data_IF_603735386056
#
_entry.id   IF_603735386056
#
_cell.length_a   1.000
_cell.length_b   1.000
_cell.length_c   1.000
_cell.angle_alpha   90.00
_cell.angle_beta   90.00
_cell.angle_gamma   90.00
#
_symmetry.space_group_name_H-M   'P 1'
#
loop_
_entity.id
_entity.type
_entity.pdbx_description
1 polymer ?
#
# COMPACT_ATOMS: atom_id res chain seq x y z
N UNK A 1 -32.26 -17.43 42.46
CA UNK A 1 -31.68 -16.19 41.44
C UNK A 1 -31.45 -16.33 40.47
N UNK A 2 -32.09 -15.58 39.66
CA UNK A 2 -33.19 -15.40 38.28
C UNK A 2 -32.03 -14.79 37.20
N UNK A 3 -31.69 -15.95 35.76
CA UNK A 3 -31.55 -15.13 34.40
C UNK A 3 -30.08 -13.86 34.20
N UNK A 4 -29.07 -14.01 33.67
CA UNK A 4 -28.53 -13.29 32.36
C UNK A 4 -28.66 -14.67 31.38
N UNK A 5 -29.36 -14.11 30.63
CA UNK A 5 -30.04 -14.38 29.10
C UNK A 5 -28.67 -13.40 28.29
N UNK A 6 -27.74 -14.02 27.87
CA UNK A 6 -27.05 -13.70 27.03
C UNK A 6 -27.74 -12.49 25.63
N UNK A 7 -27.38 -11.74 25.39
CA UNK A 7 -27.52 -12.00 24.05
C UNK A 7 -27.10 -12.47 22.36
N UNK A 8 -28.35 -13.27 22.16
CA UNK A 8 -27.28 -14.41 20.59
C UNK A 8 -26.98 -13.55 19.90
N UNK A 9 -25.54 -13.68 19.87
CA UNK A 9 -24.66 -12.97 18.69
C UNK A 9 -25.05 -13.99 17.33
N UNK A 10 -25.95 -13.33 16.44
CA UNK A 10 -26.45 -13.77 15.36
C UNK A 10 -25.74 -13.38 14.39
N UNK A 11 -24.45 -14.31 14.16
CA UNK A 11 -23.78 -14.22 13.17
C UNK A 11 -24.17 -14.47 11.55
N UNK A 12 -24.72 -13.47 11.21
CA UNK A 12 -24.51 -13.23 9.43
C UNK A 12 -23.57 -13.65 8.81
N UNK A 13 -23.09 -14.74 8.90
CA UNK A 13 -21.75 -15.32 8.34
C UNK A 13 -22.53 -16.07 7.37
N UNK A 14 -22.85 -15.26 6.01
CA UNK A 14 -23.07 -15.87 4.72
C UNK A 14 -21.37 -16.75 4.26
N UNK A 15 -21.41 -17.57 3.70
CA UNK A 15 -20.13 -18.11 3.26
C UNK A 15 -20.56 -17.56 1.92
N UNK A 16 -20.21 -16.00 1.16
CA UNK A 16 -19.74 -15.48 0.01
C UNK A 16 -19.08 -16.97 -0.95
N UNK A 17 -19.84 -17.68 -1.71
CA UNK A 17 -19.13 -18.74 -2.57
C UNK A 17 -18.13 -18.10 -3.52
N UNK A 18 -17.11 -19.34 -3.70
CA UNK A 18 -15.91 -19.27 -4.22
C UNK A 18 -15.65 -18.59 -4.78
N UNK A 19 -14.74 -17.38 -5.26
CA UNK A 19 -13.53 -17.08 -6.31
C UNK A 19 -12.16 -17.17 -5.89
N UNK A 20 -11.89 -18.35 -5.90
CA UNK A 20 -10.65 -19.07 -5.53
C UNK A 20 -10.41 -19.83 -7.00
N UNK A 21 -9.97 -18.91 -8.07
CA UNK A 21 -9.19 -19.38 -9.16
C UNK A 21 -9.03 -18.23 -10.06
N UNK A 22 -7.98 -17.14 -9.79
CA UNK A 22 -7.85 -16.21 -10.29
C UNK A 22 -6.11 -15.77 -10.01
N UNK A 23 -5.25 -16.10 -8.91
CA UNK A 23 -4.55 -15.89 -8.92
C UNK A 23 -2.89 -16.27 -9.30
N UNK A 24 -3.21 -17.08 -10.29
CA UNK A 24 -2.42 -17.76 -11.07
C UNK A 24 -2.24 -17.69 -12.65
N UNK A 25 -1.52 -16.58 -12.99
CA UNK A 25 -1.24 -16.46 -14.64
C UNK A 25 -2.53 -15.48 -14.80
N UNK A 26 -2.12 -14.02 -14.32
CA UNK A 26 -1.99 -13.03 -15.34
C UNK A 26 -1.11 -12.55 -16.02
N UNK A 27 -0.43 -12.33 -17.09
CA UNK A 27 0.57 -11.36 -17.26
C UNK A 27 0.23 -9.85 -17.02
N UNK A 28 1.24 -9.31 -16.64
CA UNK A 28 1.39 -7.95 -15.75
C UNK A 28 1.08 -6.82 -16.70
N UNK A 29 0.45 -7.29 -17.71
CA UNK A 29 0.11 -5.80 -19.42
C UNK A 29 -1.11 -5.95 -19.69
N UNK A 30 -2.10 -6.65 -18.91
CA UNK A 30 -3.20 -6.62 -19.64
C UNK A 30 -4.38 -6.30 -18.84
N UNK A 31 -4.36 -5.66 -17.47
CA UNK A 31 -5.31 -5.37 -16.86
C UNK A 31 -5.93 -3.59 -16.93
N UNK A 32 -7.30 -3.79 -17.11
CA UNK A 32 -8.05 -2.87 -17.31
C UNK A 32 -7.45 -1.31 -16.84
N UNK A 33 -7.06 -0.02 -17.90
CA UNK A 33 -6.33 0.94 -17.72
C UNK A 33 -7.21 1.87 -16.69
N UNK A 34 -7.87 1.46 -15.79
CA UNK A 34 -8.21 2.51 -14.78
C UNK A 34 -6.86 3.54 -14.49
N UNK A 35 -7.40 4.75 -14.70
CA UNK A 35 -5.96 5.58 -14.20
C UNK A 35 -5.45 5.85 -12.99
N UNK A 36 -4.49 5.15 -12.42
CA UNK A 36 -3.90 5.27 -11.70
C UNK A 36 -4.32 6.46 -10.57
N UNK A 37 -4.53 6.45 -8.85
CA UNK A 37 -4.99 7.59 -8.40
C UNK A 37 -3.71 8.46 -8.11
N UNK A 38 -4.23 9.83 -8.50
CA UNK A 38 -3.28 10.85 -7.86
C UNK A 38 -2.35 10.86 -6.62
N UNK A 39 -1.13 10.51 -7.08
CA UNK A 39 -0.47 10.61 -5.36
C UNK A 39 -0.92 11.53 -4.57
N UNK A 40 -0.78 11.41 -2.82
CA UNK A 40 -0.91 12.36 -2.24
C UNK A 40 0.26 13.45 -2.20
N UNK A 41 -0.06 14.54 -1.76
CA UNK A 41 1.58 15.68 -1.83
C UNK A 41 2.59 15.18 -0.92
N UNK A 42 2.72 14.13 -0.22
CA UNK A 42 3.43 13.31 0.40
C UNK A 42 4.03 12.36 -0.08
N UNK A 43 3.45 11.81 -1.39
CA UNK A 43 3.96 10.39 -1.95
C UNK A 43 4.37 10.85 -3.41
N UNK A 44 4.19 12.18 -4.01
CA UNK A 44 4.10 12.66 -4.92
C UNK A 44 5.49 12.68 -5.27
N UNK A 45 6.35 12.94 -4.53
CA UNK A 45 8.00 13.11 -4.71
C UNK A 45 8.66 11.85 -4.94
N UNK A 46 8.66 10.80 -3.62
CA UNK A 46 8.95 9.43 -4.00
C UNK A 46 8.11 8.71 -5.82
N UNK A 47 6.82 8.71 -6.25
CA UNK A 47 6.60 8.28 -7.50
C UNK A 47 6.87 9.11 -8.63
N UNK A 48 7.22 9.94 -8.42
CA UNK A 48 8.28 11.16 -9.59
C UNK A 48 9.42 10.78 -9.81
N UNK A 49 10.44 10.32 -8.74
CA UNK A 49 11.94 9.73 -8.90
C UNK A 49 11.60 7.92 -8.81
N UNK A 50 10.92 7.54 -8.44
CA UNK A 50 11.13 6.48 -8.48
C UNK A 50 10.00 5.05 -9.17
N UNK A 51 8.68 6.21 -9.62
CA UNK A 51 8.10 5.54 -10.50
C UNK A 51 7.10 4.72 -9.72
N UNK A 52 5.96 4.60 -10.17
CA UNK A 52 4.65 3.83 -9.70
C UNK A 52 5.03 2.61 -8.63
N UNK A 53 5.66 1.52 -9.36
CA UNK A 53 5.43 0.35 -8.87
C UNK A 53 6.90 0.26 -7.68
N UNK A 54 8.17 0.81 -7.88
CA UNK A 54 8.95 1.28 -6.77
C UNK A 54 8.29 2.06 -5.70
N UNK A 55 7.91 2.80 -5.86
CA UNK A 55 7.53 3.92 -4.41
C UNK A 55 6.65 3.05 -3.81
N UNK A 56 5.33 2.34 -4.52
CA UNK A 56 4.74 1.24 -3.82
C UNK A 56 5.56 -0.02 -2.82
N UNK A 57 6.43 -0.50 -3.80
CA UNK A 57 7.38 -1.35 -2.88
C UNK A 57 8.24 -0.50 -1.80
N UNK A 58 8.95 0.59 -2.15
CA UNK A 58 9.23 1.22 -1.28
C UNK A 58 8.37 1.85 -0.07
N UNK A 59 7.18 2.25 -0.03
CA UNK A 59 6.01 2.51 1.11
C UNK A 59 5.61 1.32 1.90
N UNK A 60 5.60 0.01 0.98
CA UNK A 60 5.37 -1.09 1.80
C UNK A 60 6.35 -1.71 2.62
N UNK A 61 7.62 -1.28 2.03
CA UNK A 61 8.47 -1.37 3.31
C UNK A 61 9.22 -0.68 3.87
N UNK A 62 8.99 0.62 3.86
CA UNK A 62 9.56 1.88 4.86
C UNK A 62 8.74 2.91 5.54
N UNK A 63 7.00 1.73 4.96
CA UNK A 63 6.72 3.18 5.20
C UNK A 63 6.33 3.22 6.96
N UNK A 64 6.24 4.21 8.03
CA UNK A 64 5.84 4.11 9.00
C UNK A 64 7.17 4.42 9.65
N UNK A 65 8.11 3.93 9.31
CA UNK A 65 9.01 4.17 9.33
C UNK A 65 10.36 5.10 9.32
N UNK A 66 11.07 5.73 10.32
CA UNK A 66 11.55 6.50 9.89
C UNK A 66 13.02 6.30 9.54
N UNK A 67 13.16 7.33 7.94
CA UNK A 67 14.36 7.07 7.30
C UNK A 67 15.55 7.77 6.65
N UNK A 68 16.26 7.52 7.61
CA UNK A 68 17.48 8.66 7.29
C UNK A 68 17.93 8.62 6.07
N UNK A 69 18.36 9.33 5.06
CA UNK A 69 18.50 9.25 3.50
C UNK A 69 19.87 10.08 3.96
N UNK A 70 20.77 9.36 3.64
CA UNK A 70 22.21 9.98 3.84
C UNK A 70 22.58 10.23 2.42
N UNK A 71 23.49 11.53 2.33
CA UNK A 71 23.62 12.62 1.31
C UNK A 71 24.57 11.34 0.00
N UNK A 72 25.56 10.78 0.87
CA UNK A 72 26.01 9.36 0.44
C UNK A 72 25.71 8.16 1.23
N UNK A 73 24.60 7.36 0.39
CA UNK A 73 23.87 6.65 0.31
C UNK A 73 25.01 5.02 0.88
N UNK A 74 25.61 4.61 1.58
CA UNK A 74 25.96 3.21 1.82
C UNK A 74 25.36 2.22 0.95
N UNK A 75 26.27 1.29 0.18
CA UNK A 75 25.78 0.24 -0.74
C UNK A 75 24.63 -0.90 0.20
N UNK A 76 25.25 -1.02 1.38
CA UNK A 76 24.62 -2.40 2.26
C UNK A 76 23.39 -1.60 2.95
N UNK A 77 23.01 -0.40 2.81
CA UNK A 77 21.81 0.43 3.03
C UNK A 77 20.40 -0.57 2.81
N UNK A 78 19.19 -0.79 3.64
CA UNK A 78 18.33 -1.53 2.85
C UNK A 78 17.52 -0.64 1.50
N UNK A 79 17.24 0.58 2.06
CA UNK A 79 17.16 1.84 0.66
C UNK A 79 17.77 1.41 -0.53
N UNK A 80 18.93 1.16 -0.50
CA UNK A 80 19.85 0.93 -2.30
C UNK A 80 19.45 -0.29 -2.46
N UNK A 81 19.43 -1.18 -1.71
CA UNK A 81 19.22 -2.83 -2.22
C UNK A 81 17.65 -2.58 -2.60
N UNK A 82 16.64 -1.88 -1.98
CA UNK A 82 15.83 -1.79 -2.31
C UNK A 82 15.21 -1.21 -4.08
N UNK A 83 15.99 0.16 -4.10
CA UNK A 83 16.04 1.24 -5.21
C UNK A 83 16.77 1.24 -5.83
N UNK A 84 18.08 0.68 -5.35
CA UNK A 84 19.63 0.69 -6.73
C UNK A 84 20.06 1.82 -6.30
N UNK A 85 21.27 1.77 -6.53
CA UNK A 85 22.02 3.38 -5.92
C UNK A 85 21.93 4.62 -7.01
N UNK A 86 21.37 4.44 -8.32
CA UNK A 86 21.23 6.08 -8.87
C UNK A 86 19.85 6.65 -8.10
N UNK A 87 18.80 5.54 -8.27
CA UNK A 87 17.74 6.31 -7.22
C UNK A 87 17.64 6.51 -6.17
N UNK A 88 18.55 5.88 -5.29
CA UNK A 88 18.60 6.21 -3.73
C UNK A 88 19.38 7.63 -3.84
N UNK A 89 21.08 7.94 -5.13
CA UNK A 89 21.28 9.15 -4.98
C UNK A 89 20.05 10.36 -5.57
N UNK A 90 19.22 10.03 -6.44
CA UNK A 90 18.37 11.09 -6.56
C UNK A 90 17.36 11.28 -5.45
N UNK A 91 17.02 10.61 -4.61
CA UNK A 91 15.91 10.31 -3.42
C UNK A 91 17.29 10.97 -2.37
N UNK A 92 18.26 10.99 -2.56
CA UNK A 92 19.45 12.08 -1.42
C UNK A 92 19.15 13.15 -1.73
N UNK A 93 19.30 13.66 -3.07
CA UNK A 93 19.09 14.90 -3.99
C UNK A 93 17.66 15.71 -3.33
N UNK A 94 16.84 15.22 -3.30
CA UNK A 94 15.23 15.69 -2.94
C UNK A 94 14.91 15.50 -1.14
N UNK A 95 15.72 15.12 -0.58
CA UNK A 95 15.66 14.56 0.98
C UNK A 95 15.32 15.93 1.51
N UNK A 96 16.06 17.06 1.55
CA UNK A 96 15.70 18.05 2.27
C UNK A 96 13.84 18.52 1.76
N UNK A 97 13.10 17.74 0.71
CA UNK A 97 11.49 18.40 0.64
C UNK A 97 11.09 16.66 1.27
N UNK A 98 11.54 16.06 1.93
CA UNK A 98 10.30 14.64 1.94
C UNK A 98 10.90 14.74 3.75
N UNK A 99 9.88 14.13 4.68
CA UNK A 99 9.58 13.87 5.36
C UNK A 99 10.27 12.97 6.20
N UNK A 100 10.72 13.44 7.69
CA UNK A 100 11.55 12.37 7.97
C UNK A 100 11.35 11.13 8.57
N UNK A 101 10.07 10.83 8.98
CA UNK A 101 8.92 9.31 8.43
C UNK A 101 9.00 9.38 7.32
N UNK A 102 8.75 8.44 6.71
CA UNK A 102 8.04 7.84 6.02
C UNK A 102 6.98 8.20 5.81
N UNK A 103 5.94 8.25 5.10
CA UNK A 103 4.12 8.30 4.70
C UNK A 103 4.35 7.15 4.41
N UNK A 104 3.17 6.13 5.34
CA UNK A 104 2.41 4.61 4.97
C UNK A 104 1.53 5.08 3.92
N UNK A 105 1.01 5.89 3.60
CA UNK A 105 -0.03 6.63 2.61
C UNK A 105 -1.38 5.31 2.15
N UNK A 106 -1.55 4.57 3.29
CA UNK A 106 -2.40 3.30 3.40
C UNK A 106 -4.17 3.56 2.23
N UNK A 107 -4.76 4.61 2.03
CA UNK A 107 -5.68 5.07 1.67
C UNK A 107 -5.17 5.35 0.19
N UNK A 108 -4.29 5.60 -0.60
CA UNK A 108 -3.73 5.79 -1.79
C UNK A 108 -3.35 4.41 -2.22
N UNK A 109 -2.85 3.53 -1.42
CA UNK A 109 -2.38 2.34 -2.10
C UNK A 109 -3.43 1.87 -2.14
N UNK A 110 -4.09 1.31 -1.01
CA UNK A 110 -5.55 0.80 -1.40
C UNK A 110 -6.58 1.24 -2.96
N UNK A 111 -6.22 2.46 -3.26
CA UNK A 111 -6.92 2.97 -4.08
C UNK A 111 -5.71 2.08 -5.74
N UNK A 112 -4.90 2.32 -5.62
CA UNK A 112 -3.57 1.73 -5.91
C UNK A 112 -4.07 0.60 -6.80
N UNK A 113 -4.21 -0.36 -4.99
CA UNK A 113 -4.60 -1.95 -6.05
C UNK A 113 -5.75 -2.41 -6.03
N UNK A 114 -6.95 -1.32 -5.79
CA UNK A 114 -8.23 -1.68 -6.26
C UNK A 114 -8.12 -0.95 -7.57
N UNK A 115 -7.41 0.41 -8.65
CA UNK A 115 -7.05 -0.07 -9.72
C UNK A 115 -6.45 -0.94 -11.09
N UNK A 116 -5.74 -1.86 -9.91
CA UNK A 116 -4.96 -2.58 -10.49
C UNK A 116 -5.77 -4.19 -10.34
N UNK A 117 -7.07 -4.17 -9.74
CA UNK A 117 -7.73 -5.11 -9.98
C UNK A 117 -8.13 -6.19 -8.64
N UNK A 118 -7.13 -5.95 -7.39
CA UNK A 118 -7.32 -6.58 -6.06
C UNK A 118 -8.35 -6.18 -5.30
N UNK A 119 -9.13 -7.29 -4.74
CA UNK A 119 -10.11 -6.97 -4.33
C UNK A 119 -10.32 -6.42 -2.63
N UNK A 120 -11.35 -6.00 -2.33
CA UNK A 120 -11.41 -5.22 -1.08
C UNK A 120 -10.99 -5.75 0.10
N UNK A 121 -11.14 -7.45 0.11
CA UNK A 121 -10.49 -7.88 1.16
C UNK A 121 -9.20 -8.75 1.10
N UNK A 122 -8.97 -8.73 -0.05
CA UNK A 122 -7.06 -8.53 -0.07
C UNK A 122 -6.47 -7.64 0.11
N UNK A 123 -6.81 -6.12 -0.34
CA UNK A 123 -6.17 -4.83 0.00
C UNK A 123 -6.05 -4.90 1.22
N UNK A 124 -7.14 -5.52 2.37
CA UNK A 124 -7.24 -5.41 3.33
C UNK A 124 -6.38 -6.47 4.67
N UNK A 125 -6.20 -7.36 3.97
CA UNK A 125 -4.70 -8.43 4.31
C UNK A 125 -4.01 -7.90 4.04
N UNK A 126 -3.75 -7.10 2.64
CA UNK A 126 -2.33 -6.89 2.29
C UNK A 126 -1.79 -5.60 3.30
N UNK A 127 -2.71 -4.69 3.31
CA UNK A 127 -2.55 -3.26 4.15
C UNK A 127 -2.67 -3.51 5.43
N UNK A 128 -3.09 -4.82 6.05
CA UNK A 128 -3.27 -4.91 7.25
C UNK A 128 -4.39 -3.92 7.74
N UNK A 129 -5.07 -4.07 7.75
CA UNK A 129 -6.75 -2.87 8.17
C UNK A 129 -8.00 -3.83 7.65
N UNK A 130 -9.08 -3.32 8.32
CA UNK A 130 -10.33 -3.95 8.24
C UNK A 130 -10.41 -3.75 7.16
N UNK A 131 -11.56 -4.48 6.04
CA UNK A 131 -12.30 -4.54 5.28
C UNK A 131 -13.19 -3.35 4.95
N UNK A 132 -13.45 -2.59 6.28
CA UNK A 132 -14.49 -1.53 6.42
C UNK A 132 -13.89 -0.13 6.24
N UNK A 133 -12.61 -0.29 7.11
CA UNK A 133 -11.75 0.86 6.55
C UNK A 133 -11.02 1.01 5.25
N UNK A 134 -10.95 -0.47 4.73
CA UNK A 134 -10.89 0.06 2.86
C UNK A 134 -11.98 0.43 2.34
N UNK A 135 -13.25 -0.15 2.40
CA UNK A 135 -14.60 0.38 2.20
C UNK A 135 -14.59 2.18 2.04
N UNK A 136 -14.03 2.25 3.58
CA UNK A 136 -14.79 3.59 3.92
C UNK A 136 -13.30 4.58 2.47
N UNK A 137 -12.05 4.36 2.63
CA UNK A 137 -11.00 4.92 1.54
C UNK A 137 -11.04 4.95 0.20
N UNK A 138 -11.91 3.76 -0.33
CA UNK A 138 -12.46 3.67 -1.36
C UNK A 138 -13.63 4.19 -1.99
N UNK A 139 -14.75 4.98 -0.76
CA UNK A 139 -15.75 5.69 -1.32
C UNK A 139 -15.33 7.09 -2.09
N UNK A 140 -16.44 7.62 -3.08
CA UNK A 140 -16.17 9.03 -3.72
C UNK A 140 -16.33 9.81 -2.80
#
# INVERSE_FOLDING_TARGET
MPGLARPEYRSKFRPGARTEARADAMPMDDLPSVPLPKPTTQVAPYVEVLGYDLAIDFLMTFGGSELYIAERPGTGSRLVQLVGMDKARELAAISHLLPRVVPLAKPWLAKVFFARGLSKNDIARTLRVSVVTVRGWLRP
#
